data_IF_510773072105
#
_entry.id   IF_510773072105
#
_cell.length_a   1.000
_cell.length_b   1.000
_cell.length_c   1.000
_cell.angle_alpha   90.00
_cell.angle_beta   90.00
_cell.angle_gamma   90.00
#
_symmetry.space_group_name_H-M   'P 1'
#
loop_
_entity.id
_entity.type
_entity.pdbx_description
1 polymer ?
#
# COMPACT_ATOMS: atom_id res chain seq x y z
N UNK A 1 17.88 16.13 8.92
CA UNK A 1 19.15 15.95 9.67
C UNK A 1 20.13 16.48 8.89
N UNK A 2 20.02 16.29 7.47
CA UNK A 2 20.74 16.34 6.50
C UNK A 2 21.75 15.82 6.31
N UNK A 3 21.96 14.22 6.82
CA UNK A 3 23.00 13.17 6.54
C UNK A 3 22.10 12.07 5.48
N UNK A 4 22.97 12.49 4.10
CA UNK A 4 22.41 11.89 3.20
C UNK A 4 22.92 10.07 3.09
N UNK A 5 24.00 9.70 3.55
CA UNK A 5 24.19 8.42 4.00
C UNK A 5 23.64 7.80 4.85
N UNK A 6 23.27 8.41 5.29
CA UNK A 6 22.28 7.39 6.78
C UNK A 6 20.77 7.65 6.00
N UNK A 7 20.63 8.69 5.10
CA UNK A 7 19.06 8.93 4.38
C UNK A 7 19.03 6.89 3.69
N UNK A 8 20.43 6.85 2.89
CA UNK A 8 20.03 6.22 1.55
C UNK A 8 20.64 4.59 2.54
N UNK A 9 20.87 4.39 3.51
CA UNK A 9 21.11 3.33 4.12
C UNK A 9 19.82 2.69 5.07
N UNK A 10 19.14 3.67 5.07
CA UNK A 10 17.41 3.73 5.78
C UNK A 10 16.57 2.82 4.89
N UNK A 11 16.67 3.85 3.61
CA UNK A 11 16.20 3.06 2.33
C UNK A 11 16.71 2.08 1.52
N UNK A 12 17.96 1.52 1.99
CA UNK A 12 18.06 0.49 0.96
C UNK A 12 17.51 -0.42 2.30
N UNK A 13 17.65 -0.53 3.28
CA UNK A 13 17.52 -2.14 4.43
C UNK A 13 15.97 -1.66 4.40
N UNK A 14 15.24 -0.40 4.34
CA UNK A 14 13.96 -0.53 4.39
C UNK A 14 13.47 -1.87 3.12
N UNK A 15 14.06 -1.41 1.98
CA UNK A 15 13.50 -2.29 0.54
C UNK A 15 14.12 -4.00 1.01
N UNK A 16 14.93 -4.07 1.94
CA UNK A 16 15.58 -5.37 2.52
C UNK A 16 14.71 -6.12 3.15
N UNK A 17 14.36 -5.35 4.10
CA UNK A 17 13.16 -5.67 4.99
C UNK A 17 11.82 -6.30 4.41
N UNK A 18 11.61 -5.20 3.13
CA UNK A 18 10.22 -5.72 2.61
C UNK A 18 10.54 -7.26 2.10
N UNK A 19 11.86 -7.18 1.05
CA UNK A 19 11.69 -8.26 0.68
C UNK A 19 11.86 -9.69 1.72
N UNK A 20 12.39 -9.46 2.78
CA UNK A 20 12.15 -10.49 3.85
C UNK A 20 10.89 -10.67 4.59
N UNK A 21 9.92 -10.01 4.37
CA UNK A 21 8.44 -10.41 4.76
C UNK A 21 7.91 -11.06 3.81
N UNK A 22 8.50 -10.39 2.00
CA UNK A 22 7.79 -11.35 1.31
C UNK A 22 8.09 -12.80 1.03
N UNK A 23 9.29 -13.09 1.36
CA UNK A 23 10.13 -14.61 1.84
C UNK A 23 8.98 -14.97 2.38
N UNK A 24 8.87 -14.75 3.97
CA UNK A 24 7.80 -15.39 4.96
C UNK A 24 6.39 -15.79 4.06
N UNK A 25 6.18 -14.87 3.72
CA UNK A 25 4.40 -14.69 3.19
C UNK A 25 4.59 -15.47 1.93
N UNK A 26 5.52 -16.08 1.39
CA UNK A 26 5.51 -16.87 0.16
C UNK A 26 5.85 -18.45 1.38
N UNK A 27 6.87 -18.79 2.42
CA UNK A 27 6.51 -20.15 2.97
C UNK A 27 5.39 -20.38 3.61
N UNK A 28 5.01 -19.30 4.31
CA UNK A 28 3.15 -19.37 4.84
C UNK A 28 2.48 -20.14 3.83
N UNK A 29 2.61 -19.58 2.72
CA UNK A 29 1.38 -19.59 1.39
C UNK A 29 -0.18 -19.13 2.28
N UNK A 30 0.06 -18.08 3.19
CA UNK A 30 -1.60 -17.27 3.47
C UNK A 30 -1.52 -16.20 2.91
N UNK A 31 -0.93 -15.91 2.33
CA UNK A 31 -0.78 -14.03 1.90
C UNK A 31 -0.52 -14.48 0.24
N UNK A 32 0.05 -15.75 -0.02
CA UNK A 32 -0.08 -15.17 -1.93
C UNK A 32 -0.05 -17.12 -2.40
N UNK A 33 -0.83 -16.86 -3.35
CA UNK A 33 -0.94 -17.79 -3.82
C UNK A 33 -0.32 -18.16 -5.28
N UNK A 34 -0.06 -19.06 -6.08
CA UNK A 34 0.72 -19.48 -7.22
C UNK A 34 -0.25 -19.08 -8.43
N UNK A 35 -1.09 -18.13 -8.38
CA UNK A 35 -1.84 -17.45 -9.26
C UNK A 35 -1.35 -15.96 -8.85
N UNK A 36 -1.01 -15.70 -10.34
CA UNK A 36 -0.60 -13.74 -10.09
C UNK A 36 -2.12 -13.27 -10.82
N UNK A 37 -3.25 -13.68 -11.07
CA UNK A 37 -4.08 -13.52 -11.35
C UNK A 37 -5.03 -12.93 -10.49
N UNK A 38 -4.96 -14.04 -9.30
CA UNK A 38 -5.51 -13.75 -8.11
C UNK A 38 -4.80 -13.14 -7.29
N UNK A 39 -3.59 -13.47 -7.30
CA UNK A 39 -3.00 -12.52 -5.98
C UNK A 39 -3.26 -10.46 -6.49
N UNK A 40 -3.33 -10.41 -8.19
CA UNK A 40 -3.68 -9.11 -8.39
C UNK A 40 -4.93 -8.72 -8.29
N UNK A 41 -5.94 -9.70 -8.54
CA UNK A 41 -7.44 -9.29 -7.31
C UNK A 41 -7.37 -9.16 -6.35
N UNK A 42 -6.61 -9.86 -5.41
CA UNK A 42 -6.62 -9.12 -3.84
C UNK A 42 -5.98 -8.25 -3.47
N UNK A 43 -4.81 -7.82 -4.44
CA UNK A 43 -4.64 -6.03 -4.30
C UNK A 43 -5.15 -5.20 -4.94
N UNK A 44 -6.08 -5.57 -5.81
CA UNK A 44 -7.17 -4.26 -6.50
C UNK A 44 -8.66 -3.93 -4.97
N UNK A 45 -8.73 -5.15 -4.76
CA UNK A 45 -9.56 -4.95 -3.26
C UNK A 45 -9.06 -4.68 -2.25
N UNK A 46 -7.70 -5.21 -2.18
CA UNK A 46 -6.57 -4.39 -0.49
C UNK A 46 -7.13 -2.55 -0.69
N UNK A 47 -6.01 -2.57 -2.04
CA UNK A 47 -6.15 -1.01 -2.29
C UNK A 47 -7.54 -0.55 -2.57
N UNK A 48 -8.81 -1.07 -2.78
CA UNK A 48 -10.40 -0.24 -3.06
C UNK A 48 -10.41 0.20 -1.30
N UNK A 49 -10.18 -1.01 -0.56
CA UNK A 49 -10.66 -1.25 1.14
C UNK A 49 -9.47 -0.37 2.09
N UNK A 50 -8.46 -0.02 1.12
CA UNK A 50 -7.47 0.81 2.38
C UNK A 50 -8.31 2.02 2.04
N UNK A 51 -7.93 2.38 0.54
CA UNK A 51 -8.72 4.01 -0.06
C UNK A 51 -9.55 4.37 0.89
N UNK A 52 -11.11 3.17 1.16
CA UNK A 52 -11.81 3.59 1.78
C UNK A 52 -11.59 4.39 3.38
N UNK A 53 -10.92 2.82 3.71
CA UNK A 53 -10.60 3.08 5.47
C UNK A 53 -10.06 4.34 5.41
N UNK A 54 -8.90 4.71 5.09
CA UNK A 54 -8.38 6.18 5.11
C UNK A 54 -8.89 7.17 4.54
N UNK A 55 -10.44 7.29 4.03
CA UNK A 55 -11.19 8.30 3.84
C UNK A 55 -12.31 8.19 4.83
N UNK A 56 -12.55 7.19 5.44
CA UNK A 56 -13.12 7.49 6.71
C UNK A 56 -12.52 7.95 7.77
N UNK A 57 -11.20 7.59 7.70
CA UNK A 57 -10.51 7.84 9.14
C UNK A 57 -10.09 9.55 8.70
N UNK A 58 -10.03 9.89 7.53
CA UNK A 58 -9.48 11.43 7.36
C UNK A 58 -10.43 12.43 7.71
N UNK A 59 -11.81 11.63 7.21
CA UNK A 59 -13.21 12.37 7.55
C UNK A 59 -13.74 12.65 8.82
N UNK A 60 -12.85 11.30 9.87
CA UNK A 60 -13.27 12.07 10.99
C UNK A 60 -12.38 12.39 12.23
N UNK A 61 -11.05 12.75 11.21
CA UNK A 61 -10.09 13.14 11.90
C UNK A 61 -9.99 14.83 11.97
N UNK A 62 -10.87 15.00 10.24
CA UNK A 62 -11.44 16.20 10.11
C UNK A 62 -12.73 17.01 11.04
N UNK A 63 -13.24 16.22 11.67
CA UNK A 63 -14.17 16.19 12.46
C UNK A 63 -14.39 16.25 13.74
N UNK A 64 -12.71 16.22 14.04
CA UNK A 64 -12.53 16.17 15.57
C UNK A 64 -11.55 17.50 15.75
N UNK A 65 -11.24 18.10 14.87
CA UNK A 65 -10.19 19.04 14.48
C UNK A 65 -8.74 18.55 14.36
N UNK A 66 -8.35 17.06 14.29
CA UNK A 66 -7.28 16.85 14.05
C UNK A 66 -6.41 17.01 12.90
N UNK A 67 -6.19 18.44 12.10
CA UNK A 67 -6.07 18.44 10.71
C UNK A 67 -4.24 17.85 10.16
N UNK A 68 -3.21 18.08 11.01
CA UNK A 68 -1.94 17.05 10.67
C UNK A 68 -2.81 16.00 10.33
N UNK A 69 -3.48 14.71 10.73
CA UNK A 69 -3.88 13.65 10.75
C UNK A 69 -4.82 13.15 9.37
N UNK A 70 -5.57 14.43 9.33
CA UNK A 70 -6.72 14.65 8.07
C UNK A 70 -5.60 14.62 7.05
N UNK A 71 -4.77 15.83 7.04
CA UNK A 71 -4.06 16.09 5.67
C UNK A 71 -3.46 14.84 5.32
N UNK A 72 -2.37 14.17 6.20
CA UNK A 72 -1.43 13.30 6.46
C UNK A 72 -2.43 12.11 5.50
N UNK A 73 -3.17 11.34 6.16
CA UNK A 73 -4.25 10.24 6.00
C UNK A 73 -4.98 10.50 4.57
N UNK A 74 -5.16 11.85 4.40
CA UNK A 74 -5.81 11.69 2.55
C UNK A 74 -4.84 12.41 1.87
N UNK A 75 -3.65 12.46 2.18
CA UNK A 75 -2.80 12.40 0.68
C UNK A 75 -2.63 10.56 0.51
N UNK A 76 -2.37 9.63 2.06
CA UNK A 76 -2.16 8.71 1.52
C UNK A 76 -3.64 7.87 1.02
N UNK A 77 -4.88 8.42 1.16
CA UNK A 77 -6.35 7.94 0.57
C UNK A 77 -6.18 8.33 -0.97
N UNK A 78 -5.32 9.06 -1.70
CA UNK A 78 -4.87 9.62 -2.66
C UNK A 78 -4.05 8.71 -3.55
N UNK A 79 -3.05 8.22 -2.58
CA UNK A 79 -2.05 7.04 -2.91
C UNK A 79 -2.29 5.69 -3.28
N UNK A 80 -3.64 5.33 -2.15
CA UNK A 80 -4.43 3.77 -2.48
C UNK A 80 -4.75 3.65 -4.08
N UNK A 81 -5.97 4.94 -4.00
CA UNK A 81 -6.18 5.30 -5.14
C UNK A 81 -5.48 5.40 -6.55
N UNK A 82 -4.25 5.72 -6.57
CA UNK A 82 -3.44 5.25 -7.63
C UNK A 82 -3.00 3.67 -7.48
N UNK A 83 -2.67 3.28 -6.77
CA UNK A 83 -2.53 2.14 -6.51
C UNK A 83 -3.31 1.20 -7.45
N UNK A 84 -4.28 1.30 -6.82
CA UNK A 84 -6.09 0.41 -7.27
C UNK A 84 -5.88 0.85 -8.61
N UNK A 85 -5.83 1.83 -9.00
CA UNK A 85 -6.19 1.90 -10.78
C UNK A 85 -4.49 1.39 -11.42
N UNK A 86 -3.67 1.20 -10.63
CA UNK A 86 -2.25 0.57 -11.67
C UNK A 86 -2.86 -1.10 -11.56
N UNK A 87 -2.84 -1.72 -10.32
CA UNK A 87 -3.08 -2.93 -10.09
C UNK A 87 -4.25 -3.26 -11.06
N UNK A 88 -5.44 -2.59 -11.15
CA UNK A 88 -6.59 -2.95 -12.30
C UNK A 88 -6.21 -2.91 -13.41
N UNK A 89 -5.63 -2.15 -13.95
CA UNK A 89 -4.81 -1.92 -15.09
C UNK A 89 -3.69 -3.23 -15.65
N UNK A 90 -3.55 -3.33 -14.45
CA UNK A 90 -2.36 -4.65 -14.76
C UNK A 90 -3.41 -5.96 -15.13
N UNK A 91 -4.41 -6.19 -14.04
CA UNK A 91 -5.21 -6.95 -14.34
C UNK A 91 -6.02 -7.28 -15.62
N UNK A 92 -6.87 -6.10 -15.92
CA UNK A 92 -6.96 -6.05 -17.26
C UNK A 92 -6.12 -6.39 -18.88
N UNK A 93 -5.12 -5.84 -18.46
CA UNK A 93 -4.35 -5.90 -19.58
C UNK A 93 -3.86 -7.65 -19.69
N UNK A 94 -3.74 -7.85 -18.67
CA UNK A 94 -2.94 -9.86 -18.94
C UNK A 94 -3.79 -11.11 -18.37
N UNK A 95 -4.95 -10.63 -17.95
CA UNK A 95 -6.12 -11.65 -17.64
C UNK A 95 -7.83 -11.28 -17.76
N UNK A 96 -7.93 -10.04 -18.14
CA UNK A 96 -9.16 -9.80 -18.81
C UNK A 96 -9.61 -10.54 -20.03
#
# INVERSE_FOLDING_TARGET
>A
EGLPEVAEAYKRIAFEEAEHAAKFAELLGEVLVASTKENLKARVEAENGACKGKKDIATRAKQLNLDAIHDTVHEMCKDEARHGQVFEGLLKRYFA
#
